data_IF_348180522262
#
_entry.id   IF_348180522262
#
_cell.length_a   1.000
_cell.length_b   1.000
_cell.length_c   1.000
_cell.angle_alpha   90.00
_cell.angle_beta   90.00
_cell.angle_gamma   90.00
#
_symmetry.space_group_name_H-M   'P 1'
#
loop_
_entity.id
_entity.type
_entity.pdbx_description
1 polymer ?
#
# COMPACT_ATOMS: atom_id res chain seq x y z
N UNK A 1 12.22 -28.44 -12.26
CA UNK A 1 12.09 -27.37 -13.15
C UNK A 1 11.77 -26.25 -11.93
N UNK A 2 12.92 -25.26 -12.03
CA UNK A 2 12.48 -23.80 -11.38
C UNK A 2 11.52 -23.10 -12.12
N UNK A 3 10.42 -22.65 -11.53
CA UNK A 3 9.65 -21.52 -11.92
C UNK A 3 10.33 -19.95 -11.99
N UNK A 4 10.04 -19.75 -13.05
CA UNK A 4 10.37 -18.25 -13.57
C UNK A 4 10.12 -17.32 -12.36
N UNK A 5 11.26 -16.15 -12.28
CA UNK A 5 10.78 -15.19 -11.62
C UNK A 5 10.10 -13.74 -12.79
N UNK A 6 8.97 -13.81 -12.02
CA UNK A 6 8.37 -12.76 -13.27
C UNK A 6 8.16 -11.41 -12.47
N UNK A 7 7.73 -9.90 -13.10
CA UNK A 7 7.89 -8.76 -12.61
C UNK A 7 7.37 -8.05 -13.40
N UNK A 8 5.94 -7.65 -12.51
CA UNK A 8 4.90 -6.61 -13.77
C UNK A 8 5.58 -4.94 -12.88
N UNK A 9 5.32 -4.05 -13.66
CA UNK A 9 5.43 -2.94 -13.20
C UNK A 9 4.61 -1.64 -14.17
N UNK A 10 4.08 -0.98 -13.05
CA UNK A 10 3.02 -0.02 -14.10
C UNK A 10 3.35 1.38 -13.32
N UNK A 11 3.52 2.57 -14.51
CA UNK A 11 3.51 3.84 -13.57
C UNK A 11 2.16 4.35 -14.62
N UNK A 12 1.51 5.28 -13.09
CA UNK A 12 0.33 6.46 -13.68
C UNK A 12 1.19 7.74 -13.49
N UNK A 13 0.21 8.79 -13.85
CA UNK A 13 0.81 10.12 -13.96
C UNK A 13 -0.01 10.70 -12.63
N UNK A 14 0.56 10.67 -11.47
CA UNK A 14 -0.06 11.14 -10.37
C UNK A 14 0.18 12.82 -9.97
N UNK A 15 -1.22 13.60 -9.65
CA UNK A 15 -1.35 14.90 -9.87
C UNK A 15 -0.84 15.55 -8.53
N UNK A 16 -1.40 14.94 -7.57
CA UNK A 16 -1.11 15.23 -6.34
C UNK A 16 0.94 15.24 -6.18
N UNK A 17 0.91 16.17 -4.99
CA UNK A 17 2.57 15.45 -4.17
C UNK A 17 2.65 14.22 -4.05
N UNK A 18 3.76 13.59 -4.41
CA UNK A 18 4.07 12.34 -4.30
C UNK A 18 5.17 12.01 -3.26
N UNK A 19 5.52 13.19 -2.54
CA UNK A 19 5.74 13.31 -0.75
C UNK A 19 4.87 12.77 -0.07
N UNK A 20 3.12 13.56 -0.16
CA UNK A 20 2.11 13.22 0.55
C UNK A 20 1.56 12.16 0.23
N UNK A 21 1.75 10.98 -1.01
CA UNK A 21 1.40 10.19 -1.13
C UNK A 21 2.31 8.92 -0.30
N UNK A 22 3.65 9.21 -0.67
CA UNK A 22 4.40 8.14 0.37
C UNK A 22 4.45 8.80 1.88
N UNK A 23 3.82 9.60 2.78
CA UNK A 23 3.62 9.63 3.70
C UNK A 23 2.23 9.42 3.94
N UNK A 24 1.50 9.10 3.10
CA UNK A 24 0.22 8.84 3.71
C UNK A 24 0.01 7.24 3.71
N UNK A 25 0.78 6.54 3.16
CA UNK A 25 1.29 5.23 3.68
C UNK A 25 2.24 4.66 4.91
N UNK A 26 3.04 5.47 4.50
CA UNK A 26 3.91 5.47 5.84
C UNK A 26 3.57 5.71 7.40
N UNK A 27 3.18 7.36 7.52
CA UNK A 27 2.63 7.38 8.46
C UNK A 27 1.34 7.30 8.97
N UNK A 28 0.42 7.29 8.20
CA UNK A 28 -1.26 7.20 8.07
C UNK A 28 -1.56 6.22 7.63
N UNK A 29 -1.57 4.99 7.73
CA UNK A 29 -2.12 3.67 7.24
C UNK A 29 -3.76 3.20 7.08
N UNK A 30 -4.02 3.82 8.71
CA UNK A 30 -5.66 4.36 8.37
C UNK A 30 -5.65 4.52 8.16
N UNK A 31 -5.65 6.15 7.68
CA UNK A 31 -6.34 6.87 6.59
C UNK A 31 -5.94 6.96 5.39
N UNK A 32 -5.32 5.82 4.60
CA UNK A 32 -5.35 5.23 3.31
C UNK A 32 -6.45 4.90 2.78
N UNK A 33 -6.95 4.03 4.42
CA UNK A 33 -8.12 3.21 3.66
C UNK A 33 -9.52 4.35 3.85
N UNK A 34 -9.26 5.24 4.77
CA UNK A 34 -10.13 6.18 4.67
C UNK A 34 -10.73 7.16 3.40
N UNK A 35 -9.39 7.04 2.87
CA UNK A 35 -9.11 7.69 1.31
C UNK A 35 -9.86 6.77 -0.13
N UNK A 36 -9.76 5.38 0.51
CA UNK A 36 -10.00 4.56 -0.47
C UNK A 36 -11.12 3.38 -0.27
N UNK A 37 -12.09 4.18 0.55
CA UNK A 37 -12.89 2.67 1.27
C UNK A 37 -13.29 2.07 0.56
N UNK A 38 -13.52 2.05 -0.92
CA UNK A 38 -14.17 1.11 -2.34
C UNK A 38 -13.71 -0.23 -2.69
N UNK A 39 -12.07 0.30 -1.92
CA UNK A 39 -10.81 -0.80 -3.07
C UNK A 39 -10.12 -0.81 -1.01
N UNK A 40 -9.64 -0.09 -0.29
CA UNK A 40 -8.72 -0.39 0.79
C UNK A 40 -9.75 -0.55 2.04
N UNK A 41 -10.08 -1.86 2.69
CA UNK A 41 -11.08 -1.52 4.07
C UNK A 41 -10.04 -1.36 5.32
N UNK A 42 -9.31 -1.88 5.35
CA UNK A 42 -8.33 -1.86 6.59
C UNK A 42 -7.06 -1.41 6.39
N UNK A 43 -6.11 -0.98 6.77
CA UNK A 43 -4.49 -0.44 6.71
C UNK A 43 -4.06 -0.53 8.04
N UNK A 44 -3.27 -1.19 8.36
CA UNK A 44 -2.57 -0.89 9.91
C UNK A 44 -1.16 -1.32 9.62
N UNK A 45 -0.46 -1.06 10.78
CA UNK A 45 1.16 -1.85 11.37
C UNK A 45 1.09 -3.20 12.21
N UNK A 46 1.10 -3.87 11.55
CA UNK A 46 0.83 -5.39 12.37
C UNK A 46 2.11 -5.48 13.09
N UNK A 47 3.67 -4.84 12.58
CA UNK A 47 4.69 -5.17 13.36
C UNK A 47 5.29 -3.96 12.95
N UNK A 48 6.19 -3.44 13.92
CA UNK A 48 7.37 -2.48 14.03
C UNK A 48 6.47 -0.73 13.65
N UNK A 49 7.12 0.36 13.58
CA UNK A 49 6.20 1.43 13.15
C UNK A 49 7.14 1.86 11.69
N UNK A 50 6.42 2.99 11.77
CA UNK A 50 7.02 4.01 10.38
C UNK A 50 8.75 4.54 9.87
N UNK A 51 9.42 4.27 10.87
CA UNK A 51 10.24 4.14 11.29
C UNK A 51 11.63 3.23 10.88
N UNK A 52 10.67 2.21 11.78
CA UNK A 52 11.61 0.81 11.12
C UNK A 52 11.50 0.13 10.02
N UNK A 53 12.97 0.08 9.55
CA UNK A 53 13.06 -1.09 9.05
C UNK A 53 12.84 -1.99 8.79
N UNK A 54 11.87 -3.14 8.06
CA UNK A 54 11.26 -4.09 8.39
C UNK A 54 10.03 -4.11 8.61
N UNK A 55 9.27 -3.15 8.89
CA UNK A 55 7.84 -2.53 9.67
C UNK A 55 6.93 -3.74 8.59
N UNK A 56 5.90 -4.01 9.23
CA UNK A 56 5.04 -5.27 8.63
C UNK A 56 3.54 -4.47 8.31
N UNK A 57 3.21 -4.12 7.49
CA UNK A 57 1.61 -3.53 6.93
C UNK A 57 0.69 -4.47 6.60
N UNK A 58 -0.14 -4.42 7.27
CA UNK A 58 -0.99 -5.57 7.09
C UNK A 58 -2.33 -4.76 6.27
N UNK A 59 -2.99 -5.47 4.93
CA UNK A 59 -3.92 -4.26 4.09
C UNK A 59 -4.77 -5.20 3.64
N UNK A 60 -5.75 -4.56 4.65
CA UNK A 60 -7.38 -5.69 3.58
C UNK A 60 -7.78 -4.60 2.50
N UNK A 61 -8.31 -4.81 1.56
CA UNK A 61 -8.66 -5.09 0.31
C UNK A 61 -9.73 -5.64 -0.59
N UNK A 62 -10.55 -5.04 -1.52
CA UNK A 62 -10.92 -6.05 -2.67
C UNK A 62 -10.28 -6.04 -3.71
N UNK A 63 -10.40 -7.49 -4.15
CA UNK A 63 -9.69 -7.47 -5.46
C UNK A 63 -10.62 -8.06 -6.19
N UNK A 64 -11.14 -6.60 -7.39
CA UNK A 64 -11.94 -6.96 -8.50
C UNK A 64 -11.25 -8.20 -9.26
N UNK A 65 -12.02 -9.44 -9.25
CA UNK A 65 -11.43 -10.19 -10.48
C UNK A 65 -12.48 -9.71 -12.01
N UNK A 66 -11.48 -9.64 -12.38
CA UNK A 66 -11.92 -9.49 -14.19
C UNK A 66 -12.10 -10.28 -14.83
#
# INVERSE_FOLDING_TARGET
>A
MAPLSNKLVSSIAFKAAGDVFHELILNTPRRFAEVTPAKVTSCQFSEGTQESNGSIIEVEYFLEKN
#
